data_IF_682461169012
#
_entry.id   IF_682461169012
#
_cell.length_a   1.000
_cell.length_b   1.000
_cell.length_c   1.000
_cell.angle_alpha   90.00
_cell.angle_beta   90.00
_cell.angle_gamma   90.00
#
_symmetry.space_group_name_H-M   'P 1'
#
loop_
_entity.id
_entity.type
_entity.pdbx_description
1 polymer ?
#
# COMPACT_ATOMS: atom_id res chain seq x y z
N UNK A 1 -3.36 -16.76 22.73
CA UNK A 1 -2.63 -15.07 22.18
C UNK A 1 -4.20 -15.04 21.03
N UNK A 2 -4.80 -14.12 21.75
CA UNK A 2 -5.87 -13.45 21.02
C UNK A 2 -5.14 -13.01 19.68
N UNK A 3 -5.72 -13.12 18.43
CA UNK A 3 -5.40 -12.70 16.91
C UNK A 3 -5.82 -11.15 16.47
N UNK A 4 -6.01 -10.44 17.89
CA UNK A 4 -6.61 -9.19 18.10
C UNK A 4 -5.37 -7.85 17.81
N UNK A 5 -4.22 -8.32 17.25
CA UNK A 5 -3.00 -7.26 17.86
C UNK A 5 -2.96 -6.34 16.77
N UNK A 6 -3.30 -4.97 17.37
CA UNK A 6 -2.69 -3.86 17.22
C UNK A 6 -3.26 -2.59 16.08
N UNK A 7 -3.61 -3.08 14.40
CA UNK A 7 -4.33 -2.60 14.04
C UNK A 7 -5.73 -1.89 14.17
N UNK A 8 -6.61 -2.77 14.69
CA UNK A 8 -7.80 -1.64 15.16
C UNK A 8 -7.30 -0.85 16.06
N UNK A 9 -6.31 -0.13 16.80
CA UNK A 9 -5.81 0.91 17.83
C UNK A 9 -5.54 1.96 17.48
N UNK A 10 -5.03 2.26 16.08
CA UNK A 10 -4.77 3.61 15.22
C UNK A 10 -6.04 4.20 14.31
N UNK A 11 -6.50 3.67 13.62
CA UNK A 11 -6.94 3.58 12.40
C UNK A 11 -9.00 3.72 13.01
N UNK A 12 -9.56 4.80 13.31
CA UNK A 12 -10.97 4.90 13.63
C UNK A 12 -11.36 3.92 12.34
N UNK A 13 -12.49 3.64 12.56
CA UNK A 13 -13.16 2.78 11.34
C UNK A 13 -13.81 4.18 10.28
N UNK A 14 -13.67 5.56 10.73
CA UNK A 14 -14.18 6.98 10.03
C UNK A 14 -13.00 7.14 8.99
N UNK A 15 -11.55 6.58 9.47
CA UNK A 15 -10.00 6.48 8.68
C UNK A 15 -10.07 5.26 7.91
N UNK A 16 -11.07 3.98 7.78
CA UNK A 16 -11.02 2.89 7.25
C UNK A 16 -12.12 3.30 6.25
N UNK A 17 -13.52 4.14 6.24
CA UNK A 17 -14.00 4.90 5.38
C UNK A 17 -13.92 5.94 4.65
N UNK A 18 -12.41 6.29 4.51
CA UNK A 18 -11.44 7.27 3.77
C UNK A 18 -10.86 6.52 2.78
N UNK A 19 -10.71 5.32 2.90
CA UNK A 19 -9.65 4.76 1.83
C UNK A 19 -10.70 4.40 0.55
N UNK A 20 -12.18 3.87 0.75
CA UNK A 20 -13.04 4.21 -0.08
C UNK A 20 -13.67 5.19 -1.05
N UNK A 21 -13.13 6.48 -0.83
CA UNK A 21 -13.51 7.68 -1.63
C UNK A 21 -11.72 8.07 -1.98
N UNK A 22 -10.34 7.33 -1.78
CA UNK A 22 -9.40 7.02 -2.57
C UNK A 22 -9.88 7.30 -3.77
N UNK A 23 -9.20 7.98 -5.39
CA UNK A 23 -9.21 7.16 -6.91
C UNK A 23 -8.34 5.90 -6.53
N UNK A 24 -8.82 5.05 -7.54
CA UNK A 24 -8.16 3.46 -7.51
C UNK A 24 -7.93 3.56 -8.98
N UNK A 25 -7.81 4.56 -9.97
CA UNK A 25 -7.33 4.21 -11.63
C UNK A 25 -6.18 3.99 -11.87
N UNK A 26 -5.53 4.65 -10.82
CA UNK A 26 -3.48 4.47 -11.68
C UNK A 26 -2.75 3.33 -10.30
N UNK A 27 -1.88 3.09 -11.54
CA UNK A 27 -0.73 2.20 -10.02
C UNK A 27 -0.57 2.98 -8.87
N UNK A 28 -0.49 4.26 -9.32
CA UNK A 28 0.05 5.11 -7.61
C UNK A 28 -1.19 5.02 -6.60
N UNK A 29 -2.13 5.35 -7.26
CA UNK A 29 -3.69 4.65 -6.30
C UNK A 29 -3.83 4.03 -5.53
N UNK A 30 -3.27 2.68 -6.13
CA UNK A 30 -3.46 1.28 -6.33
C UNK A 30 -2.31 0.94 -4.93
N UNK A 31 -1.50 1.70 -4.88
CA UNK A 31 -0.55 1.10 -3.83
C UNK A 31 -0.05 2.39 -2.67
N UNK A 32 -0.86 3.56 -2.88
CA UNK A 32 -1.40 4.50 -2.10
C UNK A 32 -2.71 3.76 -0.87
N UNK A 33 -3.74 3.12 -1.59
CA UNK A 33 -4.28 2.36 -1.28
C UNK A 33 -3.65 1.13 -0.49
N UNK A 34 -3.14 0.02 -1.02
CA UNK A 34 -2.22 -0.84 -0.53
C UNK A 34 -1.84 -0.48 0.69
N UNK A 35 -0.91 0.75 0.95
CA UNK A 35 -0.30 1.09 1.78
C UNK A 35 -0.98 1.18 3.12
N UNK A 36 -2.41 2.61 2.97
CA UNK A 36 -3.03 2.93 3.80
C UNK A 36 -3.90 1.58 4.21
N UNK A 37 -4.26 0.54 3.86
CA UNK A 37 -4.99 -0.62 4.17
C UNK A 37 -3.83 -1.27 5.02
N UNK A 38 -2.98 -1.31 4.62
CA UNK A 38 -1.98 -1.99 5.87
C UNK A 38 -1.93 -1.44 7.28
N UNK A 39 -2.10 -0.41 7.31
CA UNK A 39 -2.01 0.48 8.75
C UNK A 39 -0.21 0.68 8.79
N UNK A 40 0.24 0.03 7.95
CA UNK A 40 2.06 1.06 7.92
C UNK A 40 2.18 2.37 7.43
N UNK A 41 3.13 3.15 8.60
CA UNK A 41 3.65 4.11 7.86
C UNK A 41 4.74 3.59 6.73
N UNK A 42 5.28 5.06 6.00
CA UNK A 42 5.77 5.10 5.07
C UNK A 42 7.22 4.50 5.21
N UNK A 43 7.45 4.17 6.47
CA UNK A 43 8.90 3.52 6.46
C UNK A 43 8.94 2.05 6.38
N UNK A 44 7.83 1.68 7.49
CA UNK A 44 7.71 0.32 7.31
C UNK A 44 7.35 -0.06 6.52
N UNK A 45 6.27 0.10 5.79
CA UNK A 45 5.93 -0.28 4.00
C UNK A 45 6.85 -0.62 3.15
N UNK A 46 7.43 0.60 3.24
CA UNK A 46 9.14 0.89 2.24
C UNK A 46 9.70 -0.82 2.52
N UNK A 47 10.01 -0.97 4.23
CA UNK A 47 11.33 -1.64 4.43
C UNK A 47 10.71 -2.97 4.02
N UNK A 48 8.74 -3.47 4.37
CA UNK A 48 8.23 -4.85 3.60
C UNK A 48 8.31 -4.85 2.19
N UNK A 49 8.47 -3.70 1.59
CA UNK A 49 8.32 -3.64 -0.01
C UNK A 49 9.49 -3.42 -0.23
N UNK A 50 10.70 -3.75 0.63
CA UNK A 50 12.19 -3.93 0.07
C UNK A 50 12.33 -2.92 -1.10
N UNK A 51 11.89 -1.67 -0.67
CA UNK A 51 12.92 0.22 -1.19
C UNK A 51 12.82 1.01 -0.19
N UNK A 52 13.40 2.10 -0.95
CA UNK A 52 13.57 2.93 -0.51
C UNK A 52 12.56 3.85 0.43
N UNK A 53 12.33 4.61 1.30
CA UNK A 53 10.68 5.54 1.64
C UNK A 53 10.48 6.80 0.47
N UNK A 54 11.88 6.93 0.18
CA UNK A 54 11.85 8.35 -1.04
C UNK A 54 10.91 7.57 -2.31
N UNK A 55 11.23 6.26 -2.81
CA UNK A 55 10.18 5.29 -3.54
C UNK A 55 8.99 5.01 -3.81
N UNK A 56 8.89 4.98 -2.15
CA UNK A 56 7.24 4.66 -2.25
C UNK A 56 6.56 6.32 -2.28
N UNK A 57 7.47 7.07 -1.49
CA UNK A 57 6.67 8.64 -1.72
C UNK A 57 6.25 8.87 -3.51
N UNK A 58 7.22 8.78 -3.84
CA UNK A 58 7.24 9.00 -5.77
C UNK A 58 6.47 8.47 -5.83
N UNK A 59 6.12 7.08 -6.08
CA UNK A 59 5.13 6.21 -6.67
C UNK A 59 3.95 6.39 -6.29
N UNK A 60 3.22 6.74 -4.87
CA UNK A 60 2.24 7.95 -4.73
C UNK A 60 1.82 8.44 -4.74
N UNK A 61 2.84 9.53 -5.13
CA UNK A 61 2.09 10.58 -5.71
C UNK A 61 2.74 11.45 -7.43
N UNK A 62 2.83 9.87 -8.34
CA UNK A 62 2.67 9.73 -9.52
C UNK A 62 4.09 10.47 -10.17
N UNK A 63 4.96 10.53 -9.38
CA UNK A 63 6.00 11.15 -9.80
C UNK A 63 7.19 10.41 -10.71
N UNK A 64 6.98 8.68 -10.13
CA UNK A 64 7.38 7.87 -10.84
C UNK A 64 6.63 6.80 -11.12
N UNK A 65 6.51 5.96 -12.17
CA UNK A 65 6.01 4.76 -12.17
C UNK A 65 6.76 3.74 -11.83
N UNK A 66 6.22 2.83 -11.08
CA UNK A 66 7.10 1.55 -11.00
C UNK A 66 7.19 0.68 -11.57
N UNK A 67 8.06 -0.28 -12.28
CA UNK A 67 8.03 -1.27 -13.13
C UNK A 67 7.90 -2.43 -12.82
N UNK A 68 7.46 -3.47 -13.90
CA UNK A 68 6.95 -4.79 -13.70
C UNK A 68 7.50 -5.30 -12.18
N UNK A 69 9.59 -5.68 -12.06
CA UNK A 69 9.42 -6.06 -11.22
C UNK A 69 9.55 -5.54 -10.26
N UNK A 70 9.24 -4.25 -9.68
CA UNK A 70 8.62 -3.56 -8.53
C UNK A 70 7.53 -3.64 -8.18
N UNK A 71 6.12 -4.01 -9.15
CA UNK A 71 5.13 -4.39 -9.01
C UNK A 71 4.70 -5.63 -8.44
N UNK A 72 5.84 -6.99 -9.17
CA UNK A 72 5.54 -8.39 -8.86
C UNK A 72 6.32 -8.41 -7.30
N UNK A 73 7.47 -7.59 -7.06
CA UNK A 73 7.75 -6.91 -5.45
C UNK A 73 6.55 -7.03 -4.74
N UNK A 74 5.88 -6.46 -4.82
CA UNK A 74 5.08 -5.57 -3.73
C UNK A 74 3.68 -6.56 -3.88
N UNK A 75 3.54 -7.48 -5.03
CA UNK A 75 2.03 -8.75 -5.35
C UNK A 75 2.80 -9.52 -3.89
N UNK A 76 3.99 -10.03 -4.09
CA UNK A 76 4.17 -11.25 -3.50
C UNK A 76 4.85 -11.14 -1.67
N UNK A 77 5.17 -9.71 -1.35
CA UNK A 77 5.35 -9.27 -0.15
C UNK A 77 4.23 -8.89 0.29
N UNK A 78 3.20 -8.55 -0.12
CA UNK A 78 1.98 -8.16 0.50
C UNK A 78 0.94 -9.19 0.41
N UNK A 79 1.14 -10.48 -0.67
CA UNK A 79 0.23 -11.79 -0.86
C UNK A 79 -1.12 -11.23 -1.53
N UNK A 80 -0.79 -10.21 -2.31
CA UNK A 80 -1.66 -9.85 -3.34
C UNK A 80 -2.19 -10.71 -4.74
N UNK A 81 -3.18 -10.62 -5.28
CA UNK A 81 -3.62 -11.45 -6.25
C UNK A 81 -2.65 -10.84 -7.23
N UNK A 82 -2.66 -11.58 -8.18
CA UNK A 82 -1.03 -11.50 -9.27
C UNK A 82 -1.72 -9.97 -10.28
N UNK A 83 -3.23 -10.34 -10.22
CA UNK A 83 -3.94 -9.04 -11.30
C UNK A 83 -4.13 -7.47 -10.50
N UNK A 84 -3.71 -7.93 -9.20
CA UNK A 84 -4.22 -6.45 -8.49
C UNK A 84 -3.64 -5.23 -8.86
N UNK A 85 -2.51 -5.47 -9.59
CA UNK A 85 -1.93 -4.06 -10.24
C UNK A 85 -2.29 -3.89 -11.99
N UNK A 86 -3.25 -5.19 -12.28
CA UNK A 86 -3.62 -5.08 -14.13
C UNK A 86 -4.92 -4.04 -13.42
N UNK A 87 -5.54 -3.63 -15.34
CA UNK A 87 -6.97 -3.05 -15.04
C UNK A 87 -7.81 -4.15 -15.37
#
# INVERSE_FOLDING_TARGET
MNKKTTIDTILSDKELSLIDNLPNETIADKIKILRISTGLNYNDFAKKARVGTMTIYRWENGLRVPDYKYLNQLIINFNLNKNYFSN
#
